data_IF_656925065999
#
_entry.id   IF_656925065999
#
_cell.length_a   1.000
_cell.length_b   1.000
_cell.length_c   1.000
_cell.angle_alpha   90.00
_cell.angle_beta   90.00
_cell.angle_gamma   90.00
#
_symmetry.space_group_name_H-M   'P 1'
#
loop_
_entity.id
_entity.type
_entity.pdbx_description
1 polymer ?
#
# COMPACT_ATOMS: atom_id res chain seq x y z
N UNK A 1 6.27 -9.24 -22.30
CA UNK A 1 5.73 -7.77 -22.38
C UNK A 1 6.61 -6.67 -21.62
N UNK A 2 6.58 -6.93 -19.91
CA UNK A 2 6.91 -6.25 -19.16
C UNK A 2 8.94 -6.08 -19.63
N UNK A 3 9.75 -6.64 -19.64
CA UNK A 3 11.01 -6.53 -20.26
C UNK A 3 11.38 -5.93 -21.29
N UNK A 4 10.37 -5.71 -22.40
CA UNK A 4 10.06 -4.82 -23.36
C UNK A 4 10.42 -3.56 -22.83
N UNK A 5 9.23 -3.32 -22.12
CA UNK A 5 8.66 -1.70 -21.52
C UNK A 5 9.95 -1.42 -20.80
N UNK A 6 10.62 -2.03 -19.73
CA UNK A 6 11.37 -2.00 -18.78
C UNK A 6 12.67 -1.40 -19.64
N UNK A 7 13.15 -2.06 -20.65
CA UNK A 7 14.00 -1.69 -21.44
C UNK A 7 13.81 -0.03 -22.40
N UNK A 8 12.88 0.08 -22.38
CA UNK A 8 12.54 1.55 -22.85
C UNK A 8 12.98 2.82 -21.88
N UNK A 9 12.66 2.02 -20.48
CA UNK A 9 12.63 3.70 -19.93
C UNK A 9 14.37 4.35 -19.70
N UNK A 10 13.98 5.03 -19.32
CA UNK A 10 15.49 6.35 -19.52
C UNK A 10 15.93 5.90 -18.17
N UNK A 11 15.48 5.07 -16.72
CA UNK A 11 15.70 4.83 -15.51
C UNK A 11 14.59 4.20 -14.55
N UNK A 12 15.34 3.30 -14.21
CA UNK A 12 14.74 1.58 -13.25
C UNK A 12 14.76 2.85 -11.81
N UNK A 13 13.81 2.57 -10.81
CA UNK A 13 14.35 2.93 -9.25
C UNK A 13 13.68 1.62 -8.59
N UNK A 14 14.13 0.94 -8.12
CA UNK A 14 13.71 -0.20 -7.16
C UNK A 14 14.13 0.08 -5.49
N UNK A 15 13.43 -0.35 -5.03
CA UNK A 15 13.54 -0.19 -3.49
C UNK A 15 14.79 -0.98 -2.73
N UNK A 16 14.97 -2.44 -3.10
CA UNK A 16 15.40 -3.73 -2.42
C UNK A 16 16.91 -4.29 -3.66
N UNK A 17 18.23 -4.61 -3.02
CA UNK A 17 18.91 -5.31 -4.01
C UNK A 17 18.17 -6.55 -4.49
N UNK A 18 17.03 -7.38 -4.09
CA UNK A 18 16.23 -8.11 -4.95
C UNK A 18 15.66 -7.88 -6.04
N UNK A 19 14.73 -6.92 -5.81
CA UNK A 19 14.12 -6.57 -6.90
C UNK A 19 15.11 -5.67 -8.28
N UNK A 20 16.08 -5.37 -8.36
CA UNK A 20 17.36 -5.12 -8.73
C UNK A 20 17.76 -6.37 -9.39
N UNK A 21 17.81 -7.27 -8.88
CA UNK A 21 18.72 -8.64 -9.46
C UNK A 21 17.35 -9.36 -10.19
N UNK A 22 15.89 -8.83 -9.53
CA UNK A 22 15.07 -9.99 -9.93
C UNK A 22 14.80 -8.94 -11.87
N UNK A 23 15.05 -7.84 -12.18
CA UNK A 23 15.56 -7.20 -13.01
C UNK A 23 16.47 -7.14 -14.35
N UNK A 24 17.51 -8.00 -13.35
CA UNK A 24 18.48 -8.03 -14.13
C UNK A 24 18.07 -9.57 -14.67
N UNK A 25 17.75 -10.56 -13.95
CA UNK A 25 17.39 -12.26 -14.52
C UNK A 25 16.11 -11.96 -15.97
N UNK A 26 15.89 -10.80 -15.54
CA UNK A 26 14.57 -10.32 -17.13
C UNK A 26 15.40 -9.94 -18.17
N UNK A 27 16.69 -9.63 -18.19
CA UNK A 27 17.52 -8.93 -19.11
C UNK A 27 17.77 -7.18 -18.88
N UNK A 28 17.46 -6.63 -18.12
CA UNK A 28 17.85 -5.45 -17.44
C UNK A 28 18.83 -5.24 -17.45
N UNK A 29 20.10 -3.97 -18.04
CA UNK A 29 21.56 -3.80 -17.71
C UNK A 29 21.41 -3.20 -15.70
N UNK A 30 22.57 -3.65 -15.11
CA UNK A 30 22.61 -3.31 -13.74
C UNK A 30 22.78 -1.92 -13.77
N UNK A 31 23.51 -1.17 -14.67
CA UNK A 31 23.67 0.59 -14.50
C UNK A 31 22.33 1.18 -15.39
N UNK A 32 21.23 0.95 -15.50
CA UNK A 32 19.83 1.51 -15.70
C UNK A 32 19.43 1.39 -14.10
N UNK A 33 19.77 0.45 -12.78
CA UNK A 33 18.51 0.43 -12.34
C UNK A 33 19.52 0.64 -11.34
N UNK A 34 18.86 1.57 -10.68
CA UNK A 34 19.26 2.48 -9.00
C UNK A 34 18.62 1.81 -7.34
N UNK A 35 19.25 1.78 -6.80
CA UNK A 35 18.44 1.05 -5.65
C UNK A 35 18.15 2.13 -4.52
N UNK A 36 17.62 2.44 -4.18
CA UNK A 36 16.68 3.52 -3.28
C UNK A 36 16.85 3.22 -1.92
N UNK A 37 15.46 3.20 -1.69
CA UNK A 37 14.25 3.16 -0.35
C UNK A 37 12.87 2.81 -0.65
N UNK A 38 11.85 2.48 -0.28
CA UNK A 38 10.52 2.22 -0.17
C UNK A 38 9.85 3.94 0.25
N UNK A 39 9.69 4.89 -1.11
CA UNK A 39 9.13 6.22 -0.89
C UNK A 39 7.75 6.31 0.59
N UNK A 40 7.83 5.80 1.23
CA UNK A 40 6.50 5.16 2.29
C UNK A 40 7.70 6.27 3.83
N UNK A 41 9.07 5.74 3.95
CA UNK A 41 9.81 6.38 4.92
C UNK A 41 9.80 7.66 4.90
N UNK A 42 9.70 8.09 3.82
CA UNK A 42 9.35 9.81 3.81
C UNK A 42 7.86 10.93 4.10
N UNK A 43 6.69 9.93 4.71
CA UNK A 43 5.69 9.84 5.56
C UNK A 43 5.75 10.82 6.76
N UNK A 44 5.28 11.66 6.65
CA UNK A 44 5.56 12.80 7.61
C UNK A 44 4.78 12.32 8.93
N UNK A 45 4.89 12.08 10.59
CA UNK A 45 4.00 12.05 11.26
C UNK A 45 3.14 12.93 11.36
N UNK A 46 2.10 12.27 11.92
CA UNK A 46 0.85 12.90 11.64
C UNK A 46 0.68 13.94 12.98
N UNK A 47 0.34 15.26 12.45
CA UNK A 47 -0.24 16.21 13.52
C UNK A 47 -1.12 15.91 14.55
N UNK A 48 -1.16 16.23 15.64
CA UNK A 48 -2.50 15.69 16.69
C UNK A 48 -2.22 14.11 17.20
N UNK A 49 -3.14 13.40 17.53
CA UNK A 49 -2.93 12.33 18.77
C UNK A 49 -4.50 11.67 17.72
N UNK A 50 -4.96 11.92 16.82
CA UNK A 50 -5.83 11.02 15.97
C UNK A 50 -6.14 9.90 16.13
N UNK A 51 -4.99 9.22 16.38
CA UNK A 51 -4.66 7.30 17.06
C UNK A 51 -5.12 7.13 18.03
N UNK A 52 -5.16 7.58 18.98
CA UNK A 52 -5.50 7.66 20.72
C UNK A 52 -6.60 7.95 20.56
N UNK A 53 -7.38 8.90 20.13
CA UNK A 53 -9.23 8.91 19.72
C UNK A 53 -9.82 7.72 19.17
N UNK A 54 -8.92 7.43 18.14
CA UNK A 54 -9.44 6.27 17.68
C UNK A 54 -9.07 4.76 18.46
N UNK A 55 -8.30 4.29 19.24
CA UNK A 55 -7.95 3.50 20.09
C UNK A 55 -8.82 3.71 21.57
N UNK A 56 -9.39 4.51 21.96
CA UNK A 56 -10.09 4.79 22.93
C UNK A 56 -11.41 4.57 22.73
N UNK A 57 -11.88 5.13 21.33
CA UNK A 57 -13.38 4.19 20.80
C UNK A 57 -12.96 3.22 20.70
N UNK A 58 -12.27 2.06 20.11
CA UNK A 58 -12.13 1.04 19.82
C UNK A 58 -11.89 0.06 21.50
N UNK A 59 -11.85 0.98 22.25
CA UNK A 59 -11.91 0.39 23.94
C UNK A 59 -10.51 0.09 24.31
N UNK A 60 -9.52 0.33 23.93
CA UNK A 60 -7.95 0.07 24.54
C UNK A 60 -7.75 1.53 25.19
N UNK A 61 -7.71 1.18 26.55
CA UNK A 61 -6.94 1.81 27.84
C UNK A 61 -5.71 2.17 27.50
N UNK A 62 -5.23 4.01 27.23
CA UNK A 62 -3.81 4.08 27.45
C UNK A 62 -3.50 4.74 28.67
N UNK A 63 -3.72 4.71 29.71
CA UNK A 63 -3.95 4.93 30.53
C UNK A 63 -2.30 4.08 31.74
N UNK A 64 -1.42 4.14 31.14
CA UNK A 64 0.01 3.59 31.40
C UNK A 64 -0.13 1.83 31.61
N UNK A 65 -0.71 1.63 30.62
CA UNK A 65 -0.63 0.11 30.56
C UNK A 65 -0.34 -0.75 28.90
N UNK A 66 0.87 -1.24 28.99
CA UNK A 66 1.33 -1.68 28.30
C UNK A 66 0.70 -2.17 26.89
N UNK A 67 0.37 -1.67 25.78
CA UNK A 67 0.17 -1.54 24.61
C UNK A 67 0.83 -2.41 23.32
N UNK A 68 0.44 -3.66 23.23
CA UNK A 68 1.58 -4.34 21.92
C UNK A 68 0.22 -4.08 20.96
N UNK A 69 0.83 -3.40 19.74
CA UNK A 69 0.23 -3.75 18.18
C UNK A 69 0.58 -4.67 17.70
N UNK A 70 -0.75 -5.70 17.03
CA UNK A 70 -0.14 -7.03 16.26
C UNK A 70 -0.89 -6.88 14.94
N UNK A 71 -0.07 -5.98 13.95
CA UNK A 71 -0.13 -6.47 12.19
C UNK A 71 -0.29 -7.77 11.38
N UNK A 72 -0.64 -8.05 11.74
CA UNK A 72 -1.13 -10.06 11.13
C UNK A 72 -1.41 -10.30 9.48
N UNK A 73 -0.86 -11.24 9.07
CA UNK A 73 -1.36 -11.46 8.21
C UNK A 73 -1.23 -13.03 8.01
N UNK A 74 -2.50 -13.19 8.20
CA UNK A 74 -3.02 -14.97 7.46
C UNK A 74 -4.09 -14.78 7.00
N UNK A 75 -4.69 -15.57 6.47
CA UNK A 75 -5.94 -16.19 5.99
C UNK A 75 -6.92 -17.39 7.03
N UNK A 76 -5.93 -18.25 7.16
CA UNK A 76 -6.49 -19.55 7.75
C UNK A 76 -6.72 -19.38 9.70
N UNK A 77 -7.58 -19.04 9.97
CA UNK A 77 -7.72 -19.13 11.32
C UNK A 77 -7.30 -20.18 12.40
N UNK A 78 -7.32 -21.10 11.23
CA UNK A 78 -6.82 -22.62 12.49
C UNK A 78 -5.15 -22.91 12.52
N UNK A 79 -4.47 -21.96 11.49
CA UNK A 79 -3.53 -22.25 11.40
C UNK A 79 -2.54 -22.45 12.46
N UNK A 80 -1.37 -22.79 12.24
CA UNK A 80 -0.41 -22.85 13.62
C UNK A 80 -0.17 -21.58 14.49
N UNK A 81 0.65 -20.95 13.15
CA UNK A 81 0.58 -19.17 12.79
C UNK A 81 -0.80 -18.55 14.40
N UNK A 82 -1.52 -18.90 14.20
CA UNK A 82 -2.77 -18.00 14.68
C UNK A 82 -2.96 -18.66 16.33
N UNK A 83 -2.22 -19.86 16.18
CA UNK A 83 -2.65 -20.28 17.64
C UNK A 83 -1.26 -20.22 18.30
N UNK A 84 0.09 -19.99 17.68
CA UNK A 84 1.10 -19.39 18.97
C UNK A 84 0.89 -17.98 18.99
N UNK A 85 0.52 -17.46 17.80
CA UNK A 85 -0.30 -15.80 18.08
C UNK A 85 -1.04 -15.52 19.65
N UNK A 86 -1.87 -16.53 19.26
CA UNK A 86 -2.98 -16.79 20.60
C UNK A 86 -2.18 -16.79 21.89
N UNK A 87 -1.08 -17.51 21.62
CA UNK A 87 -0.62 -17.97 23.04
C UNK A 87 0.57 -16.88 23.56
N UNK A 88 1.05 -16.40 22.42
CA UNK A 88 2.35 -15.37 22.29
C UNK A 88 0.65 -13.75 23.50
N UNK A 89 0.07 -13.69 22.92
CA UNK A 89 -0.82 -12.81 23.40
C UNK A 89 -1.02 -13.15 24.63
N UNK A 90 -1.72 -14.19 24.75
CA UNK A 90 -2.20 -14.42 26.36
C UNK A 90 -0.69 -14.31 27.02
N UNK A 91 0.56 -14.57 26.86
CA UNK A 91 1.36 -15.31 27.69
C UNK A 91 1.77 -13.31 27.95
N UNK A 92 1.75 -12.70 27.33
CA UNK A 92 2.04 -10.52 27.07
C UNK A 92 1.02 -10.14 27.88
N UNK A 93 -0.37 -10.68 28.17
CA UNK A 93 -1.49 -10.33 29.13
C UNK A 93 -1.06 -11.30 30.71
N UNK A 94 -0.65 -12.20 30.46
CA UNK A 94 -0.42 -12.99 32.27
C UNK A 94 1.08 -12.06 32.63
N UNK A 95 1.73 -11.79 31.92
CA UNK A 95 3.55 -12.03 32.70
C UNK A 95 3.05 -10.13 32.54
N UNK A 96 2.38 -9.40 31.79
CA UNK A 96 2.95 -7.22 31.98
C UNK A 96 1.29 -6.99 32.07
N UNK A 97 0.22 -7.75 32.18
CA UNK A 97 -0.89 -7.07 32.00
C UNK A 97 -1.01 -6.26 30.52
N UNK A 98 -0.68 -7.12 29.96
CA UNK A 98 0.22 -5.91 28.48
C UNK A 98 -1.78 -6.12 27.74
N UNK A 99 -1.87 -5.16 26.94
CA UNK A 99 -3.28 -4.96 26.25
C UNK A 99 -2.68 -5.22 24.80
N UNK A 100 -3.42 -6.12 24.52
CA UNK A 100 -3.15 -6.14 22.73
C UNK A 100 -4.04 -5.80 21.59
N UNK A 101 -3.81 -4.80 20.70
CA UNK A 101 -4.22 -4.20 19.63
C UNK A 101 -4.12 -4.98 18.12
N UNK A 102 -5.16 -5.83 17.81
CA UNK A 102 -5.08 -6.56 16.47
C UNK A 102 -5.24 -5.11 15.22
N UNK A 103 -4.51 -4.98 14.24
CA UNK A 103 -4.45 -4.06 13.51
C UNK A 103 -4.49 -4.58 12.04
N UNK A 104 -5.69 -4.79 11.06
CA UNK A 104 -5.49 -5.21 9.89
C UNK A 104 -5.34 -3.55 9.15
N UNK A 105 -3.96 -4.20 8.78
CA UNK A 105 -3.48 -3.84 7.25
C UNK A 105 -4.38 -3.34 6.23
N UNK A 106 -4.56 -5.25 5.78
CA UNK A 106 -5.38 -4.80 4.34
C UNK A 106 -6.62 -5.30 5.12
N UNK A 107 -8.09 -4.59 5.39
CA UNK A 107 -9.31 -4.44 6.03
C UNK A 107 -9.47 -5.75 5.88
N UNK A 108 -9.98 -6.21 4.69
CA UNK A 108 -10.82 -7.07 3.78
C UNK A 108 -10.06 -8.70 3.87
N UNK A 109 -8.69 -8.23 3.79
CA UNK A 109 -7.93 -9.60 4.29
C UNK A 109 -7.63 -10.25 5.53
N UNK A 110 -6.94 -9.23 5.90
CA UNK A 110 -6.89 -9.23 7.61
C UNK A 110 -7.95 -9.04 8.74
N UNK A 111 -8.98 -8.83 8.32
CA UNK A 111 -10.09 -8.36 9.76
C UNK A 111 -10.63 -9.51 9.69
N UNK A 112 -10.51 -10.22 9.09
CA UNK A 112 -11.63 -11.83 9.28
C UNK A 112 -10.36 -12.85 10.83
N UNK A 113 -9.78 -12.90 10.20
CA UNK A 113 -8.65 -13.33 11.45
C UNK A 113 -8.07 -13.02 12.58
N UNK A 114 -8.13 -11.45 12.42
CA UNK A 114 -7.78 -10.31 13.91
C UNK A 114 -9.38 -10.38 14.66
N UNK A 115 -10.33 -10.32 14.16
CA UNK A 115 -11.40 -10.74 14.72
C UNK A 115 -11.69 -12.12 15.15
N UNK A 116 -11.02 -13.05 14.72
CA UNK A 116 -11.54 -14.30 14.99
C UNK A 116 -10.01 -14.73 16.04
N UNK A 117 -8.80 -14.25 16.28
CA UNK A 117 -8.45 -13.94 17.24
C UNK A 117 -8.82 -13.24 18.75
N UNK A 118 -9.52 -12.16 18.35
CA UNK A 118 -10.01 -11.23 19.58
C UNK A 118 -11.24 -12.46 20.16
N UNK A 119 -12.05 -12.89 19.53
CA UNK A 119 -12.52 -13.51 20.13
C UNK A 119 -12.66 -14.82 21.03
N UNK A 120 -11.12 -15.34 20.84
CA UNK A 120 -10.66 -16.24 21.60
C UNK A 120 -9.84 -16.13 22.50
N UNK A 121 -9.55 -15.06 22.71
CA UNK A 121 -9.26 -14.22 23.94
C UNK A 121 -10.12 -14.44 25.19
N UNK A 122 -9.32 -13.86 26.65
CA UNK A 122 -10.64 -13.25 27.32
C UNK A 122 -10.96 -11.46 27.03
N UNK A 123 -11.89 -11.38 27.75
CA UNK A 123 -12.14 -9.96 27.96
C UNK A 123 -10.95 -9.04 28.25
N UNK A 124 -10.69 -7.72 27.80
CA UNK A 124 -9.78 -6.67 28.00
C UNK A 124 -8.15 -7.72 27.89
N UNK A 125 -7.95 -8.72 26.77
CA UNK A 125 -7.07 -9.29 26.39
C UNK A 125 -6.35 -8.67 25.10
N UNK A 126 -7.44 -8.43 24.35
CA UNK A 126 -7.30 -8.13 22.83
C UNK A 126 -8.53 -7.12 22.01
N UNK A 127 -8.02 -5.98 21.94
CA UNK A 127 -8.98 -5.07 20.83
C UNK A 127 -8.79 -5.46 19.19
N UNK A 128 -9.58 -5.87 18.40
CA UNK A 128 -9.83 -5.80 17.11
C UNK A 128 -10.29 -4.06 16.70
N UNK A 129 -9.58 -3.76 15.50
CA UNK A 129 -9.67 -2.56 15.12
C UNK A 129 -10.76 -2.98 13.53
N UNK A 130 -12.26 -2.70 14.28
CA UNK A 130 -12.84 -3.11 12.94
C UNK A 130 -13.12 -1.68 11.89
N UNK A 131 -12.43 -1.01 11.65
CA UNK A 131 -12.69 -0.25 10.73
C UNK A 131 -11.38 -0.03 9.53
N UNK A 132 -12.10 0.83 8.22
CA UNK A 132 -10.61 0.94 7.80
C UNK A 132 -10.06 2.66 7.62
N UNK A 133 -9.09 2.88 7.80
CA UNK A 133 -8.27 3.85 8.42
C UNK A 133 -7.13 4.35 7.20
N UNK A 134 -7.29 5.42 6.81
CA UNK A 134 -6.06 5.86 6.11
C UNK A 134 -4.67 5.67 6.79
N UNK A 135 -3.79 5.84 5.91
CA UNK A 135 -2.33 5.93 5.84
C UNK A 135 -1.96 6.63 7.54
N UNK A 136 -2.46 7.92 7.16
CA UNK A 136 -2.10 8.91 8.19
C UNK A 136 -2.59 8.52 9.69
N UNK A 137 -4.13 7.49 9.73
CA UNK A 137 -4.61 7.60 10.79
C UNK A 137 -3.63 6.20 11.43
N UNK A 138 -3.26 5.20 10.29
CA UNK A 138 -2.72 4.08 10.73
C UNK A 138 -1.03 4.27 11.50
N UNK A 139 -0.33 5.62 10.99
CA UNK A 139 0.87 5.99 11.56
C UNK A 139 -0.09 6.24 12.79
N UNK A 140 -0.90 7.54 12.93
CA UNK A 140 -0.95 7.53 14.55
C UNK A 140 -1.39 6.43 15.23
N UNK A 141 -2.29 5.72 15.00
CA UNK A 141 -2.30 4.14 15.92
C UNK A 141 -1.33 3.55 15.87
N UNK A 142 -0.50 3.42 15.05
CA UNK A 142 1.25 3.00 15.49
C UNK A 142 1.53 3.44 16.75
N UNK A 143 1.65 4.96 16.54
CA UNK A 143 2.33 6.21 17.33
C UNK A 143 2.38 5.90 18.80
N UNK A 144 0.48 5.14 18.81
CA UNK A 144 0.50 4.47 20.19
C UNK A 144 1.15 3.61 20.70
N UNK A 145 1.62 2.92 20.39
CA UNK A 145 1.74 1.38 20.59
C UNK A 145 3.21 1.33 21.42
N UNK A 146 3.67 0.68 22.38
CA UNK A 146 4.83 0.62 23.37
C UNK A 146 5.88 -0.46 22.52
N UNK A 147 4.96 -1.87 21.94
CA UNK A 147 5.90 -2.41 20.78
C UNK A 147 4.73 -2.78 19.81
N UNK A 148 5.63 -3.15 18.25
CA UNK A 148 4.69 -3.37 17.28
C UNK A 148 5.45 -4.63 17.19
N UNK A 149 4.31 -5.70 16.75
CA UNK A 149 4.60 -6.85 15.94
C UNK A 149 4.24 -7.02 14.86
N UNK A 150 4.90 -7.11 13.62
CA UNK A 150 5.00 -6.71 12.61
C UNK A 150 5.00 -7.98 11.13
N UNK A 151 3.35 -8.24 10.67
CA UNK A 151 4.15 -9.07 9.71
C UNK A 151 4.22 -8.56 8.45
N UNK A 152 3.29 -7.12 8.55
CA UNK A 152 3.40 -6.66 7.09
C UNK A 152 3.80 -5.39 6.76
N UNK A 153 4.76 -5.47 5.91
CA UNK A 153 6.13 -4.62 5.72
C UNK A 153 5.78 -3.08 6.16
N UNK A 154 4.50 -2.30 5.30
CA UNK A 154 4.28 -1.26 5.82
C UNK A 154 3.76 -0.76 7.31
N UNK A 155 3.21 -2.18 7.84
CA UNK A 155 3.64 -1.70 9.59
C UNK A 155 4.52 -1.70 10.03
N UNK A 156 5.75 -2.70 10.23
CA UNK A 156 7.07 -2.34 10.39
C UNK A 156 8.00 -1.13 9.67
N UNK A 157 7.26 -0.46 8.30
CA UNK A 157 7.56 1.15 7.93
C UNK A 157 7.19 2.22 9.17
N UNK A 158 5.86 1.78 9.16
CA UNK A 158 5.45 3.17 10.30
C UNK A 158 6.13 3.07 11.55
N UNK A 159 6.00 1.95 12.43
CA UNK A 159 6.77 1.58 13.61
C UNK A 159 8.56 2.47 13.13
N UNK A 160 8.63 2.51 12.92
CA UNK A 160 9.85 3.01 12.25
C UNK A 160 10.32 4.07 12.11
N UNK A 161 8.99 4.47 11.65
CA UNK A 161 8.58 6.40 11.29
C UNK A 161 8.38 7.11 12.69
N UNK A 162 7.14 6.46 13.10
CA UNK A 162 6.61 6.69 14.14
C UNK A 162 7.60 6.50 15.94
N UNK A 163 8.70 5.83 15.53
CA UNK A 163 9.92 5.39 16.33
C UNK A 163 9.35 4.64 17.78
N UNK A 164 8.43 3.71 17.44
CA UNK A 164 8.48 2.67 18.24
C UNK A 164 9.02 1.37 18.22
N UNK A 165 9.38 1.23 19.03
CA UNK A 165 9.95 -0.75 19.17
C UNK A 165 8.86 -1.45 18.23
N UNK A 166 10.15 -2.47 17.62
CA UNK A 166 9.30 -3.42 16.54
C UNK A 166 10.18 -4.69 16.81
N UNK A 167 8.73 -5.35 16.63
CA UNK A 167 9.63 -6.90 16.32
C UNK A 167 8.90 -7.81 14.86
N UNK A 168 9.80 -7.87 14.00
CA UNK A 168 9.65 -7.89 12.97
C UNK A 168 9.68 -10.32 12.21
N UNK A 169 8.10 -10.47 11.85
CA UNK A 169 7.71 -12.25 11.44
C UNK A 169 7.90 -11.89 10.14
N UNK A 170 8.73 -12.37 9.46
CA UNK A 170 9.15 -12.28 7.91
C UNK A 170 7.84 -13.42 7.05
N UNK A 171 7.33 -13.20 6.09
CA UNK A 171 6.37 -14.49 5.39
C UNK A 171 7.00 -13.50 4.06
N UNK A 172 7.59 -13.16 3.85
CA UNK A 172 8.34 -11.87 2.36
C UNK A 172 9.77 -11.61 2.88
N UNK A 173 10.34 -12.16 1.89
CA UNK A 173 11.49 -11.74 1.10
C UNK A 173 11.90 -9.71 1.74
N UNK A 174 11.01 -9.07 1.44
CA UNK A 174 10.71 -7.89 1.43
C UNK A 174 10.21 -7.09 3.03
N UNK A 175 9.90 -8.00 3.50
CA UNK A 175 10.05 -7.83 5.42
C UNK A 175 11.47 -8.02 5.90
N UNK A 176 12.52 -8.78 5.49
CA UNK A 176 13.27 -8.65 5.82
C UNK A 176 15.03 -8.45 5.22
N UNK A 177 13.74 -8.07 4.20
CA UNK A 177 15.42 -7.07 3.81
C UNK A 177 14.71 -5.11 4.32
N UNK A 178 13.80 -5.00 4.67
CA UNK A 178 13.54 -3.71 4.81
C UNK A 178 14.03 -3.41 6.58
N UNK A 179 14.41 -5.01 7.41
CA UNK A 179 14.46 -5.16 8.70
C UNK A 179 15.99 -5.10 8.68
N UNK A 180 16.78 -5.99 7.80
CA UNK A 180 18.07 -5.36 8.07
C UNK A 180 18.61 -4.31 7.55
N UNK A 181 18.11 -3.51 6.75
CA UNK A 181 18.32 -1.66 5.87
C UNK A 181 17.73 -1.14 6.96
N UNK A 182 17.12 -1.39 7.88
CA UNK A 182 17.36 -0.59 9.41
C UNK A 182 18.06 -1.00 10.65
N UNK A 183 18.76 -2.29 10.27
CA UNK A 183 19.89 -2.36 11.25
C UNK A 183 19.12 -3.61 12.63
N UNK A 184 17.84 -4.64 11.77
CA UNK A 184 17.07 -5.40 12.71
C UNK A 184 17.31 -6.77 12.26
N UNK A 185 17.14 -7.47 12.68
CA UNK A 185 17.08 -8.61 11.99
C UNK A 185 15.84 -9.44 12.16
N UNK A 186 14.89 -10.48 11.37
CA UNK A 186 13.83 -10.98 11.87
C UNK A 186 13.81 -12.12 12.73
N UNK A 187 12.76 -11.95 13.90
CA UNK A 187 12.45 -12.92 14.66
C UNK A 187 12.39 -14.08 14.02
N UNK A 188 11.56 -14.60 13.45
CA UNK A 188 11.10 -15.89 12.53
C UNK A 188 10.67 -15.55 11.28
N UNK A 189 10.81 -16.66 10.49
CA UNK A 189 9.41 -16.83 9.45
C UNK A 189 8.03 -17.13 10.08
N UNK A 190 7.17 -16.81 9.67
CA UNK A 190 6.03 -17.45 9.77
C UNK A 190 5.49 -18.53 10.07
N UNK A 191 5.82 -20.06 9.23
CA UNK A 191 6.36 -21.22 9.72
C UNK A 191 6.59 -21.54 10.84
N UNK A 192 7.81 -20.88 11.01
CA UNK A 192 8.97 -21.23 12.42
C UNK A 192 8.35 -20.27 13.82
N UNK A 193 7.63 -19.82 13.54
CA UNK A 193 7.04 -18.59 15.07
C UNK A 193 6.67 -19.66 16.01
N UNK A 194 6.94 -19.39 17.31
CA UNK A 194 6.34 -19.84 17.89
C UNK A 194 6.17 -18.92 19.70
N UNK A 195 5.42 -19.20 20.73
CA UNK A 195 5.21 -18.17 21.96
C UNK A 195 6.64 -18.01 22.39
N UNK A 196 7.25 -19.18 22.48
CA UNK A 196 8.35 -19.38 23.13
C UNK A 196 9.85 -18.74 22.81
N UNK A 197 9.54 -18.54 21.41
CA UNK A 197 10.69 -17.51 20.56
C UNK A 197 10.42 -16.34 20.65
N UNK A 198 8.83 -15.83 21.11
CA UNK A 198 8.40 -14.32 21.10
C UNK A 198 8.68 -13.78 22.22
N UNK A 199 8.53 -14.41 23.27
CA UNK A 199 8.39 -14.18 24.63
C UNK A 199 9.99 -13.31 25.26
N UNK A 200 10.68 -14.21 25.00
CA UNK A 200 12.23 -13.57 25.28
C UNK A 200 12.47 -12.65 24.48
N UNK A 201 12.17 -11.94 22.94
CA UNK A 201 12.67 -11.21 22.38
C UNK A 201 11.16 -10.05 22.58
N UNK A 202 10.13 -10.00 23.22
CA UNK A 202 9.96 -8.73 23.22
C UNK A 202 10.32 -8.14 24.76
N UNK A 203 10.37 -9.25 25.37
CA UNK A 203 11.53 -8.96 27.16
C UNK A 203 12.31 -7.93 26.16
N UNK A 204 13.22 -8.42 25.64
CA UNK A 204 14.90 -7.62 25.34
C UNK A 204 14.28 -6.53 24.70
N UNK A 205 13.29 -6.24 23.95
CA UNK A 205 12.67 -5.06 22.63
C UNK A 205 12.49 -4.13 23.86
N UNK A 206 11.25 -4.38 25.22
CA UNK A 206 10.94 -3.46 26.25
C UNK A 206 11.62 -3.02 26.78
N UNK A 207 12.93 -4.11 27.19
CA UNK A 207 14.08 -2.91 27.85
C UNK A 207 14.67 -2.47 27.24
N UNK A 208 15.53 -2.56 25.93
CA UNK A 208 16.41 -2.06 25.08
C UNK A 208 15.38 -1.69 23.92
N UNK A 209 14.52 -0.82 24.13
CA UNK A 209 13.63 -0.27 23.10
C UNK A 209 14.10 1.13 22.72
N UNK A 210 14.17 1.68 23.37
CA UNK A 210 15.15 3.34 23.28
C UNK A 210 16.37 2.73 22.38
N UNK A 211 17.64 1.74 22.24
CA UNK A 211 18.25 1.88 21.73
C UNK A 211 18.16 1.08 20.16
N UNK A 212 16.97 0.20 20.33
CA UNK A 212 16.68 -0.48 19.05
C UNK A 212 16.16 0.98 17.71
N UNK A 213 15.17 1.96 18.83
CA UNK A 213 14.69 2.94 18.38
C UNK A 213 15.47 4.28 17.63
N UNK A 214 16.58 4.14 18.62
CA UNK A 214 18.13 5.36 18.32
C UNK A 214 18.84 4.46 16.94
N UNK A 215 18.87 3.31 17.01
CA UNK A 215 19.82 2.60 15.59
C UNK A 215 18.03 2.82 14.40
N UNK A 216 17.30 2.11 14.78
CA UNK A 216 16.63 2.36 13.90
C UNK A 216 16.30 3.54 12.82
N UNK A 217 16.43 4.87 13.98
CA UNK A 217 16.09 6.43 13.18
C UNK A 217 17.26 6.86 12.55
N UNK A 218 18.47 6.19 12.95
CA UNK A 218 20.11 6.43 12.24
C UNK A 218 20.13 6.01 10.73
N UNK A 219 19.14 4.56 10.87
CA UNK A 219 19.24 3.69 9.73
C UNK A 219 18.46 4.81 8.65
N UNK A 220 17.05 5.01 9.06
CA UNK A 220 15.90 5.39 8.21
C UNK A 220 16.43 7.19 8.10
N UNK A 221 16.94 7.77 8.23
CA UNK A 221 18.00 8.74 8.12
C UNK A 221 18.84 8.45 6.85
N UNK A 222 19.53 7.40 6.88
CA UNK A 222 20.51 7.25 5.42
C UNK A 222 19.36 6.70 4.51
N UNK A 223 18.37 5.89 4.61
CA UNK A 223 17.31 5.30 3.52
C UNK A 223 17.01 6.67 3.08
N UNK A 224 16.71 7.60 3.89
CA UNK A 224 15.78 9.03 3.12
C UNK A 224 16.61 9.71 2.44
N UNK A 225 18.16 10.20 2.41
CA UNK A 225 18.73 10.31 2.04
C UNK A 225 19.20 9.74 0.32
N UNK A 226 18.68 8.14 0.49
CA UNK A 226 19.19 7.41 -0.91
C UNK A 226 17.78 7.89 -1.90
N UNK A 227 16.72 8.32 -1.21
CA UNK A 227 15.31 8.87 -2.01
C UNK A 227 15.90 9.94 -2.83
N UNK A 228 16.83 10.87 -2.26
CA UNK A 228 16.99 12.13 -2.77
C UNK A 228 17.62 11.82 -4.37
N UNK A 229 17.99 10.44 -4.79
CA UNK A 229 18.38 10.08 -5.92
C UNK A 229 17.63 10.19 -6.82
N UNK A 230 16.53 9.40 -6.39
CA UNK A 230 14.80 9.80 -7.31
C UNK A 230 14.74 10.92 -7.39
N UNK A 231 14.73 11.92 -6.87
CA UNK A 231 14.37 13.20 -7.12
C UNK A 231 15.04 13.43 -8.43
N UNK A 232 16.25 13.52 -7.87
CA UNK A 232 17.92 13.72 -8.89
C UNK A 232 17.53 13.22 -10.63
N UNK A 233 17.03 12.30 -10.23
CA UNK A 233 16.67 11.30 -11.51
C UNK A 233 15.92 11.72 -12.03
N UNK A 234 14.95 12.23 -11.58
CA UNK A 234 13.37 12.62 -12.18
C UNK A 234 13.87 13.58 -13.16
N UNK A 235 14.47 14.97 -12.36
CA UNK A 235 14.90 16.01 -12.78
C UNK A 235 15.43 16.02 -13.96
N UNK A 236 16.55 15.10 -13.68
CA UNK A 236 17.70 14.99 -15.52
C UNK A 236 16.82 14.30 -16.37
N UNK A 237 15.97 13.62 -16.15
CA UNK A 237 15.15 12.85 -17.10
C UNK A 237 14.12 14.37 -17.42
N UNK A 238 13.27 14.52 -16.83
CA UNK A 238 12.92 15.51 -17.34
C UNK A 238 13.56 17.15 -18.14
N UNK A 239 14.64 17.03 -17.74
CA UNK A 239 15.83 18.25 -18.35
C UNK A 239 16.07 17.48 -19.56
N UNK A 240 16.90 16.95 -19.57
CA UNK A 240 16.82 16.13 -21.66
C UNK A 240 15.79 16.04 -21.99
N UNK A 241 14.31 15.64 -22.12
CA UNK A 241 13.30 15.67 -22.61
C UNK A 241 12.96 16.94 -22.88
N UNK A 242 12.90 18.23 -22.19
CA UNK A 242 13.30 19.67 -22.12
C UNK A 242 13.70 20.22 -23.28
N UNK A 243 15.58 19.65 -23.44
CA UNK A 243 16.31 19.81 -24.29
C UNK A 243 15.88 19.30 -25.73
N UNK A 244 15.56 18.08 -25.16
CA UNK A 244 15.24 17.62 -26.99
C UNK A 244 14.29 17.91 -27.71
N UNK A 245 12.90 18.84 -26.96
CA UNK A 245 11.94 19.45 -27.45
C UNK A 245 12.30 20.78 -28.06
N UNK A 246 13.29 21.20 -27.57
CA UNK A 246 13.89 22.51 -27.72
C UNK A 246 14.92 22.70 -28.86
N UNK A 247 15.21 21.11 -29.25
CA UNK A 247 16.49 21.31 -30.44
C UNK A 247 15.71 21.05 -31.38
N UNK A 248 14.72 20.37 -31.66
CA UNK A 248 14.04 20.52 -33.13
C UNK A 248 13.03 21.30 -32.88
N UNK A 249 13.01 22.62 -33.71
CA UNK A 249 12.11 23.79 -33.85
C UNK A 249 11.90 23.43 -35.33
N UNK A 250 12.47 22.87 -36.09
CA UNK A 250 12.34 22.72 -37.65
C UNK A 250 11.30 21.49 -38.17
N UNK A 251 10.95 20.64 -37.54
CA UNK A 251 9.95 19.49 -37.66
C UNK A 251 8.66 19.71 -37.35
N UNK A 252 8.45 20.73 -35.74
CA UNK A 252 7.03 20.95 -35.38
C UNK A 252 6.10 22.11 -36.19
N UNK A 253 6.99 22.97 -37.14
CA UNK A 253 5.89 24.03 -38.02
C UNK A 253 4.99 23.49 -38.81
N UNK A 254 5.37 22.58 -39.88
CA UNK A 254 4.82 22.52 -40.89
C UNK A 254 3.36 21.02 -40.64
N UNK A 255 3.79 20.58 -39.22
CA UNK A 255 2.44 19.26 -38.82
C UNK A 255 1.55 19.85 -37.95
N UNK A 256 2.00 21.44 -37.62
CA UNK A 256 1.19 21.57 -35.89
C UNK A 256 0.04 22.49 -36.28
N UNK A 257 -0.38 22.74 -37.88
CA UNK A 257 -1.34 23.65 -38.30
C UNK A 257 -2.70 22.66 -38.40
N UNK A 258 -2.76 21.43 -38.82
CA UNK A 258 -3.74 20.33 -39.10
C UNK A 258 -4.48 19.63 -38.31
N UNK A 259 -2.93 19.07 -37.58
CA UNK A 259 -3.17 17.67 -37.07
C UNK A 259 -3.88 18.32 -35.21
N UNK A 260 -2.91 19.50 -34.80
CA UNK A 260 -3.22 19.97 -33.25
C UNK A 260 -4.70 20.20 -33.04
N UNK A 261 -5.60 21.42 -34.04
CA UNK A 261 -6.86 21.59 -33.96
C UNK A 261 -7.52 20.52 -33.96
N UNK A 262 -7.72 19.60 -34.70
CA UNK A 262 -8.41 18.21 -35.13
C UNK A 262 -7.74 17.54 -33.45
N UNK A 263 -7.25 16.84 -33.08
CA UNK A 263 -6.69 16.07 -31.53
C UNK A 263 -7.33 17.11 -30.52
N UNK A 264 -7.30 18.41 -30.48
CA UNK A 264 -7.40 19.06 -29.39
C UNK A 264 -9.02 19.42 -29.57
N UNK A 265 -9.69 19.28 -30.80
CA UNK A 265 -11.63 19.49 -30.90
C UNK A 265 -12.12 17.94 -30.21
N UNK A 266 -11.17 16.79 -30.75
CA UNK A 266 -11.55 15.46 -30.08
C UNK A 266 -11.60 15.23 -29.06
N UNK A 267 -10.62 15.68 -28.24
CA UNK A 267 -10.79 15.33 -27.03
C UNK A 267 -11.41 16.89 -26.03
N UNK A 268 -11.54 17.62 -26.69
CA UNK A 268 -12.70 18.49 -26.09
C UNK A 268 -14.43 18.11 -26.15
N UNK A 269 -14.37 17.06 -27.61
CA UNK A 269 -15.76 16.68 -27.67
C UNK A 269 -16.02 15.54 -26.31
N UNK A 270 -14.82 14.64 -26.49
CA UNK A 270 -14.96 13.14 -25.46
C UNK A 270 -15.05 13.83 -24.08
N UNK A 271 -14.21 14.80 -23.77
CA UNK A 271 -14.49 15.67 -21.96
C UNK A 271 -15.74 15.92 -21.97
N UNK A 272 -16.41 16.62 -23.00
CA UNK A 272 -18.06 17.07 -23.03
C UNK A 272 -18.39 15.94 -22.81
N UNK A 273 -18.72 14.91 -23.49
CA UNK A 273 -19.40 13.65 -23.71
C UNK A 273 -19.18 13.14 -22.27
N UNK A 274 -17.90 12.85 -21.81
CA UNK A 274 -18.10 12.50 -20.62
C UNK A 274 -18.70 13.29 -19.29
N UNK A 275 -18.32 14.79 -19.59
CA UNK A 275 -19.20 15.52 -18.56
C UNK A 275 -20.84 14.99 -18.56
N UNK A 276 -21.61 15.19 -19.82
CA UNK A 276 -22.58 14.93 -19.81
C UNK A 276 -23.43 13.64 -19.54
N UNK A 277 -22.66 12.70 -19.61
CA UNK A 277 -22.79 11.39 -19.24
C UNK A 277 -22.35 11.26 -17.92
N UNK A 278 -21.74 11.67 -17.12
CA UNK A 278 -22.07 12.19 -15.53
C UNK A 278 -23.10 12.44 -14.42
N UNK A 279 -23.33 13.93 -15.79
CA UNK A 279 -24.55 14.67 -15.37
C UNK A 279 -25.52 13.57 -15.59
N UNK A 280 -26.00 13.11 -16.46
CA UNK A 280 -27.22 12.12 -16.87
C UNK A 280 -27.06 10.69 -15.31
N UNK A 281 -25.90 10.85 -15.53
CA UNK A 281 -25.93 9.82 -14.30
C UNK A 281 -26.25 10.50 -12.67
N UNK A 282 -26.23 11.46 -12.61
CA UNK A 282 -26.35 12.50 -10.89
C UNK A 282 -28.28 12.52 -11.11
N UNK A 283 -28.77 12.96 -12.18
CA UNK A 283 -30.30 13.13 -12.64
C UNK A 283 -30.65 11.76 -12.31
N UNK A 284 -30.47 10.81 -13.15
CA UNK A 284 -30.65 9.15 -12.82
C UNK A 284 -31.02 9.12 -11.16
N UNK A 285 -29.57 9.39 -10.75
CA UNK A 285 -29.60 8.99 -8.62
C UNK A 285 -30.70 9.99 -8.49
N UNK A 286 -31.17 10.82 -8.20
CA UNK A 286 -32.26 11.94 -8.01
C UNK A 286 -33.49 11.60 -8.51
N UNK A 287 -33.55 10.68 -9.44
CA UNK A 287 -34.84 10.36 -10.09
C UNK A 287 -35.10 8.90 -9.54
N UNK A 288 -34.26 8.43 -9.13
CA UNK A 288 -34.23 6.77 -8.37
C UNK A 288 -34.63 7.39 -6.81
N UNK A 289 -33.64 8.05 -6.22
CA UNK A 289 -34.53 8.58 -5.08
C UNK A 289 -35.42 9.03 -4.64
N UNK A 290 -35.81 9.50 -5.57
CA UNK A 290 -37.47 10.15 -5.37
C UNK A 290 -38.78 9.34 -5.48
N UNK A 291 -38.51 8.12 -6.51
CA UNK A 291 -39.16 7.29 -7.04
C UNK A 291 -39.16 5.82 -5.81
N UNK A 292 -37.92 5.41 -5.69
CA UNK A 292 -37.91 3.96 -4.67
C UNK A 292 -37.60 4.60 -3.28
N UNK A 293 -37.28 5.93 -2.82
CA UNK A 293 -36.78 6.17 -1.17
C UNK A 293 -35.13 5.07 -1.47
N UNK A 294 -35.03 5.28 0.39
CA UNK A 294 -34.21 5.11 0.57
C UNK A 294 -34.19 4.01 1.23
N UNK A 295 -35.12 2.71 0.48
CA UNK A 295 -35.29 0.98 1.19
C UNK A 295 -34.73 -0.04 0.62
N UNK A 296 -35.12 -1.12 0.72
CA UNK A 296 -34.37 -2.58 -0.26
C UNK A 296 -34.73 -2.35 -1.70
N UNK A 297 -36.29 -2.00 -2.26
CA UNK A 297 -36.18 -1.68 -3.09
C UNK A 297 -35.18 -0.64 -3.89
N UNK A 298 -34.58 0.29 -3.71
CA UNK A 298 -33.62 0.78 -3.81
C UNK A 298 -32.13 0.22 -4.05
N UNK A 299 -32.13 -0.45 -3.01
CA UNK A 299 -30.44 -1.28 -3.02
C UNK A 299 -30.79 -2.38 -3.69
N UNK A 300 -31.74 -3.28 -3.92
CA UNK A 300 -31.93 -4.64 -4.98
C UNK A 300 -32.06 -3.68 -6.68
N UNK A 301 -32.50 -2.61 -7.12
CA UNK A 301 -32.03 -1.68 -7.90
C UNK A 301 -30.90 -1.31 -8.72
N UNK A 302 -30.19 -1.00 -7.38
CA UNK A 302 -28.68 -0.26 -7.51
C UNK A 302 -28.14 -1.87 -7.38
N UNK A 303 -28.08 -2.60 -7.09
CA UNK A 303 -27.70 -3.57 -7.26
C UNK A 303 -27.81 -4.54 -8.42
N UNK A 304 -28.98 -4.61 -9.04
CA UNK A 304 -29.08 -5.24 -10.88
C UNK A 304 -28.54 -4.65 -11.22
N UNK A 305 -28.95 -3.43 -11.37
CA UNK A 305 -28.13 -1.70 -12.56
C UNK A 305 -26.80 -2.15 -12.54
N UNK A 306 -26.20 -2.14 -11.37
CA UNK A 306 -24.34 -2.12 -10.98
C UNK A 306 -23.99 -3.52 -11.46
N UNK A 307 -24.89 -4.91 -11.49
CA UNK A 307 -23.95 -5.95 -11.86
C UNK A 307 -24.02 -6.23 -13.42
N UNK A 308 -25.25 -5.57 -13.75
CA UNK A 308 -25.48 -5.44 -15.47
C UNK A 308 -24.49 -4.37 -15.86
N UNK A 309 -24.03 -3.03 -15.40
CA UNK A 309 -23.21 -2.29 -16.37
C UNK A 309 -22.10 -3.02 -15.69
N UNK A 310 -21.61 -3.48 -14.92
CA UNK A 310 -20.31 -4.15 -14.69
C UNK A 310 -20.33 -5.12 -15.98
N UNK A 311 -21.17 -6.02 -16.35
CA UNK A 311 -21.39 -7.10 -16.92
C UNK A 311 -20.70 -6.22 -18.38
N UNK A 312 -21.23 -5.14 -18.43
CA UNK A 312 -21.37 -4.58 -20.41
C UNK A 312 -20.04 -3.87 -20.26
N UNK A 313 -19.73 -2.95 -19.44
CA UNK A 313 -17.95 -2.26 -19.36
C UNK A 313 -17.30 -3.70 -19.38
N UNK A 314 -17.34 -4.28 -18.66
CA UNK A 314 -15.99 -5.85 -18.77
C UNK A 314 -15.88 -6.29 -20.03
N UNK A 315 -16.92 -6.60 -20.85
CA UNK A 315 -16.91 -6.74 -22.27
C UNK A 315 -16.81 -5.92 -23.35
N UNK A 316 -16.83 -4.49 -23.17
CA UNK A 316 -16.81 -3.59 -23.72
C UNK A 316 -15.05 -3.53 -23.75
N UNK A 317 -14.80 -3.56 -22.96
CA UNK A 317 -13.13 -3.13 -22.54
C UNK A 317 -12.54 -4.57 -23.04
N UNK A 318 -12.75 -5.54 -22.87
CA UNK A 318 -12.36 -7.03 -23.92
C UNK A 318 -11.87 -6.83 -24.87
N UNK A 319 -13.22 -5.98 -25.64
CA UNK A 319 -13.73 -5.79 -27.07
C UNK A 319 -12.48 -4.55 -27.89
N UNK A 320 -12.36 -3.53 -27.01
CA UNK A 320 -11.62 -2.14 -27.21
C UNK A 320 -10.48 -3.08 -27.16
N UNK A 321 -9.70 -3.78 -26.12
CA UNK A 321 -8.06 -4.62 -25.88
C UNK A 321 -8.53 -5.29 -26.96
N UNK A 322 -8.99 -5.99 -27.42
CA UNK A 322 -8.57 -7.07 -29.21
C UNK A 322 -8.86 -6.04 -30.22
N UNK A 323 -9.97 -5.18 -30.10
CA UNK A 323 -10.02 -3.93 -31.98
C UNK A 323 -8.48 -3.25 -31.75
N UNK A 324 -8.06 -2.64 -30.68
CA UNK A 324 -7.48 -1.50 -30.74
C UNK A 324 -6.06 -1.48 -31.58
N UNK A 325 -5.41 -3.02 -31.36
CA UNK A 325 -4.19 -3.43 -31.87
C UNK A 325 -4.70 -4.19 -33.40
N UNK A 326 -5.64 -4.39 -33.58
CA UNK A 326 -6.03 -4.39 -34.96
C UNK A 326 -6.59 -3.70 -35.80
N UNK A 327 -7.23 -2.87 -35.37
CA UNK A 327 -6.92 -1.27 -35.99
C UNK A 327 -6.09 -0.52 -35.98
N UNK A 328 -5.15 -0.43 -35.71
CA UNK A 328 -4.06 0.65 -35.30
C UNK A 328 -2.88 -0.30 -36.80
N UNK A 329 -2.97 -1.53 -36.89
CA UNK A 329 -2.25 -2.34 -37.74
C UNK A 329 -3.10 -1.82 -38.92
N UNK A 330 -4.21 -2.42 -39.71
CA UNK A 330 -4.93 -1.83 -40.75
C UNK A 330 -4.61 -0.33 -40.83
N UNK A 331 -4.53 0.38 -40.06
CA UNK A 331 -4.49 2.08 -40.58
C UNK A 331 -3.07 2.16 -40.69
N UNK A 332 -2.14 1.44 -40.18
CA UNK A 332 -0.88 1.46 -40.34
C UNK A 332 -0.29 1.26 -41.95
N UNK A 333 -1.10 -0.33 -42.59
CA UNK A 333 -0.97 -0.89 -43.88
C UNK A 333 -1.20 0.18 -44.47
N UNK A 334 -2.13 0.76 -44.44
CA UNK A 334 -3.35 1.68 -45.66
C UNK A 334 -2.55 2.86 -45.68
N UNK A 335 -1.84 3.29 -44.58
CA UNK A 335 -1.05 4.58 -44.88
C UNK A 335 0.67 4.36 -45.47
N UNK A 336 0.83 3.35 -46.28
CA UNK A 336 2.21 2.69 -46.87
C UNK A 336 1.38 2.37 -48.15
N UNK A 337 0.38 2.60 -49.22
CA UNK A 337 -0.27 2.52 -50.25
C UNK A 337 -0.60 4.08 -50.64
#
# INVERSE_FOLDING_TARGET
AAAAALKRADGIVVRDERSASLLEEIGIARDKVVITADPVIRMKKPDGDVGAEILRKAGVSLDGRLTVGWAIRERDTDSRFVKELLRSIQMMKDKYNAQSVLIPFHYEEDGEVCRHIAAQLPDDTAVCLNEKYLSEDMLSIIGNMDLLVGVRLHSLIYAAIMGVPLIGISYDPKCTAFLNSVGLDKLSTKENFTAELFLPEAERVLETGKEQVQCVEAHMAKLSRKLDTNEKMICAIMEKSRKHTMQDPQNNTEKKDKSGVRTAGAISFVFLLTLFAKLLGVVREMMQANIFGTGIDADLYTASYNSTLYLFTTMCYALCIAAVPILTKEFAADRKR
#
